data_IF_089650564491
#
_entry.id   IF_089650564491
#
_cell.length_a   1.000
_cell.length_b   1.000
_cell.length_c   1.000
_cell.angle_alpha   90.00
_cell.angle_beta   90.00
_cell.angle_gamma   90.00
#
_symmetry.space_group_name_H-M   'P 1'
#
loop_
_entity.id
_entity.type
_entity.pdbx_description
1 polymer ?
#
# COMPACT_ATOMS: atom_id res chain seq x y z
N UNK A 1 -16.21 -13.52 11.88
CA UNK A 1 -14.87 -12.98 11.51
C UNK A 1 -14.37 -13.78 10.49
N UNK A 2 -14.94 -15.04 10.02
CA UNK A 2 -14.25 -15.57 8.66
C UNK A 2 -14.61 -14.66 7.36
N UNK A 3 -15.37 -13.86 7.29
CA UNK A 3 -15.92 -12.96 6.12
C UNK A 3 -14.63 -11.76 6.19
N UNK A 4 -14.26 -11.35 7.01
CA UNK A 4 -13.40 -10.24 7.11
C UNK A 4 -11.82 -10.41 7.02
N UNK A 5 -11.22 -11.53 7.43
CA UNK A 5 -10.04 -12.48 6.95
C UNK A 5 -9.98 -12.81 5.89
N UNK A 6 -11.36 -13.33 4.86
CA UNK A 6 -11.14 -13.25 3.37
C UNK A 6 -10.90 -11.73 2.96
N UNK A 7 -11.42 -11.22 3.12
CA UNK A 7 -11.62 -9.43 2.58
C UNK A 7 -9.98 -9.17 3.12
N UNK A 8 -9.58 -9.64 3.94
CA UNK A 8 -8.01 -8.74 4.50
C UNK A 8 -6.80 -9.23 3.74
N UNK A 9 -7.32 -10.80 3.22
CA UNK A 9 -6.18 -12.07 3.05
C UNK A 9 -6.35 -11.59 1.15
N UNK A 10 -7.28 -11.21 0.86
CA UNK A 10 -7.59 -11.24 -0.93
C UNK A 10 -7.00 -9.16 -1.08
N UNK A 11 -7.05 -8.54 0.05
CA UNK A 11 -6.68 -7.11 -0.10
C UNK A 11 -4.89 -7.25 0.01
N UNK A 12 -4.62 -8.18 0.85
CA UNK A 12 -3.05 -8.41 1.07
C UNK A 12 -2.41 -8.53 0.11
N UNK A 13 -3.23 -9.69 -0.35
CA UNK A 13 -2.61 -10.28 -1.68
C UNK A 13 -2.52 -9.34 -2.88
N UNK A 14 -3.52 -8.46 -3.28
CA UNK A 14 -3.63 -7.41 -4.13
C UNK A 14 -2.56 -6.18 -3.73
N UNK A 15 -2.28 -5.94 -2.38
CA UNK A 15 -1.09 -5.10 -1.92
C UNK A 15 0.44 -5.19 -2.56
N UNK A 16 0.13 -6.74 -2.17
CA UNK A 16 1.58 -7.16 -2.52
C UNK A 16 1.58 -7.37 -4.03
N UNK A 17 0.63 -7.80 -4.94
CA UNK A 17 0.77 -7.62 -6.44
C UNK A 17 1.09 -6.06 -7.00
N UNK A 18 0.59 -5.03 -6.53
CA UNK A 18 0.65 -3.64 -6.47
C UNK A 18 1.83 -3.33 -6.37
N UNK A 19 3.23 -3.67 -4.85
CA UNK A 19 4.07 -3.17 -4.74
C UNK A 19 5.02 -3.67 -5.23
N UNK A 20 4.80 -5.42 -6.19
CA UNK A 20 5.60 -6.01 -7.00
C UNK A 20 6.01 -4.97 -8.37
N UNK A 21 4.65 -4.70 -8.84
CA UNK A 21 4.06 -4.00 -9.80
C UNK A 21 4.87 -2.70 -10.01
N UNK A 22 5.12 -1.85 -8.43
CA UNK A 22 5.49 -0.48 -8.26
C UNK A 22 7.19 -0.69 -8.72
N UNK A 23 7.48 -1.83 -7.57
CA UNK A 23 9.17 -2.36 -8.14
C UNK A 23 9.83 -2.30 -9.16
N UNK A 24 8.67 -3.07 -9.95
CA UNK A 24 9.05 -3.48 -11.33
C UNK A 24 9.31 -2.17 -12.16
N UNK A 25 8.11 -1.08 -12.48
CA UNK A 25 7.68 -0.38 -13.24
C UNK A 25 8.72 1.23 -12.61
N UNK A 26 9.00 1.13 -11.28
CA UNK A 26 10.09 2.05 -11.37
C UNK A 26 12.01 1.87 -11.65
N UNK A 27 11.98 0.78 -11.31
CA UNK A 27 12.93 0.12 -11.77
C UNK A 27 13.35 0.09 -13.88
N UNK A 28 12.00 -0.11 -14.18
CA UNK A 28 12.18 0.41 -15.82
C UNK A 28 12.32 1.79 -16.09
N UNK A 29 11.45 2.58 -15.45
CA UNK A 29 11.45 3.87 -15.88
C UNK A 29 13.65 4.85 -15.16
N UNK A 30 13.92 4.04 -14.22
CA UNK A 30 15.16 5.10 -13.53
C UNK A 30 15.73 3.81 -13.79
N UNK A 31 16.24 2.72 -13.91
CA UNK A 31 17.78 1.87 -13.94
C UNK A 31 18.85 2.82 -14.28
N UNK A 32 18.24 3.30 -15.97
CA UNK A 32 19.26 3.63 -16.45
C UNK A 32 19.83 4.90 -16.42
N UNK A 33 18.93 5.69 -15.56
CA UNK A 33 19.21 6.81 -15.22
C UNK A 33 19.91 7.24 -13.51
N UNK A 34 19.59 6.04 -12.90
CA UNK A 34 20.29 5.29 -11.41
C UNK A 34 20.87 4.28 -10.90
N UNK A 35 21.62 3.35 -11.61
CA UNK A 35 21.80 2.35 -11.99
C UNK A 35 22.17 1.78 -10.75
N UNK A 36 22.59 2.63 -9.70
CA UNK A 36 22.89 1.85 -8.68
C UNK A 36 21.99 1.43 -7.54
N UNK A 37 21.13 2.47 -7.78
CA UNK A 37 19.95 2.50 -6.84
C UNK A 37 18.90 1.81 -7.00
N UNK A 38 18.27 1.98 -8.00
CA UNK A 38 17.75 1.22 -9.09
C UNK A 38 18.07 -0.23 -9.67
N UNK A 39 19.52 -0.81 -9.00
CA UNK A 39 19.91 -1.94 -9.45
C UNK A 39 19.18 -3.15 -10.07
N UNK A 40 18.43 -3.64 -9.68
CA UNK A 40 17.54 -4.59 -9.56
C UNK A 40 16.41 -4.29 -9.02
N UNK A 41 15.45 -4.99 -9.57
CA UNK A 41 13.75 -4.97 -9.17
C UNK A 41 13.65 -5.12 -8.00
N UNK A 42 14.36 -5.96 -7.01
CA UNK A 42 14.09 -6.01 -5.96
C UNK A 42 14.69 -5.17 -4.85
N UNK A 43 16.04 -4.51 -6.00
CA UNK A 43 16.21 -3.22 -4.80
C UNK A 43 14.94 -1.92 -5.21
N UNK A 44 14.67 -1.88 -6.03
CA UNK A 44 13.73 -0.59 -6.90
C UNK A 44 12.01 -1.26 -5.54
N UNK A 45 12.21 -2.39 -5.03
CA UNK A 45 11.56 -2.86 -3.88
C UNK A 45 11.00 -1.83 -2.70
N UNK A 46 12.65 -1.60 -2.40
CA UNK A 46 12.82 -0.93 -1.27
C UNK A 46 11.79 0.64 -1.23
N UNK A 47 12.73 1.14 -2.25
CA UNK A 47 11.68 2.17 -2.81
C UNK A 47 10.15 2.30 -3.15
N UNK A 48 9.70 0.79 -3.32
CA UNK A 48 8.43 0.80 -3.55
C UNK A 48 7.47 0.88 -1.97
N UNK A 49 8.08 -0.08 -1.33
CA UNK A 49 7.71 -0.27 0.15
C UNK A 49 7.58 1.00 0.87
N UNK A 50 8.30 1.84 0.86
CA UNK A 50 8.72 3.35 1.62
C UNK A 50 7.82 4.23 0.88
N UNK A 51 7.59 4.01 -0.57
CA UNK A 51 6.66 5.31 -1.15
C UNK A 51 4.86 4.54 -0.71
N UNK A 52 4.45 3.34 -1.01
CA UNK A 52 3.21 3.05 -1.05
C UNK A 52 3.00 3.17 0.63
N UNK A 53 3.87 2.83 1.49
CA UNK A 53 3.37 2.92 2.78
C UNK A 53 3.50 4.28 3.46
N UNK A 54 3.92 5.07 2.69
CA UNK A 54 4.26 6.75 3.27
C UNK A 54 5.29 6.96 4.30
N UNK A 55 6.15 6.11 3.82
CA UNK A 55 7.33 6.41 5.27
C UNK A 55 8.14 7.63 4.43
N UNK A 56 8.15 7.22 3.18
CA UNK A 56 9.69 7.95 1.94
C UNK A 56 10.64 8.48 2.76
N UNK A 57 11.84 7.62 2.51
CA UNK A 57 12.85 7.80 4.01
C UNK A 57 13.65 9.24 2.88
N UNK A 58 13.27 8.98 1.88
CA UNK A 58 14.36 9.93 0.80
C UNK A 58 15.47 9.80 0.24
N UNK A 59 16.00 8.45 0.69
CA UNK A 59 17.02 7.98 0.65
C UNK A 59 17.37 7.61 -0.93
N UNK A 60 15.93 6.96 -1.53
CA UNK A 60 15.99 6.61 -2.80
C UNK A 60 14.75 7.30 -3.59
N UNK A 61 14.52 7.97 -4.88
CA UNK A 61 13.82 8.55 -5.28
C UNK A 61 13.58 8.77 -7.11
N UNK A 62 12.79 9.04 -7.41
CA UNK A 62 12.64 9.08 -9.26
C UNK A 62 13.04 10.70 -9.61
N UNK A 63 14.26 10.48 -10.50
CA UNK A 63 14.55 11.80 -10.66
C UNK A 63 14.30 11.87 -12.39
N UNK A 64 13.99 11.29 -13.22
CA UNK A 64 12.78 10.73 -14.97
C UNK A 64 11.88 11.46 -14.40
N UNK A 65 11.07 12.28 -15.68
CA UNK A 65 9.89 12.54 -16.33
C UNK A 65 9.11 11.26 -16.32
N UNK A 66 9.35 10.39 -16.60
CA UNK A 66 9.11 9.24 -16.87
C UNK A 66 8.49 8.17 -15.20
N UNK A 67 9.71 8.12 -14.98
CA UNK A 67 9.43 8.01 -12.97
C UNK A 67 8.64 8.44 -11.98
N UNK A 68 8.54 9.68 -12.19
CA UNK A 68 7.66 10.93 -11.92
C UNK A 68 6.68 10.98 -12.03
N UNK A 69 6.00 10.73 -13.28
CA UNK A 69 4.63 10.76 -13.63
C UNK A 69 3.99 9.06 -13.11
N UNK A 70 4.60 8.34 -13.24
CA UNK A 70 4.80 6.99 -12.85
C UNK A 70 4.28 6.95 -11.18
N UNK A 71 5.46 7.45 -10.30
CA UNK A 71 5.18 7.44 -9.10
C UNK A 71 4.00 8.24 -8.41
N UNK A 72 3.95 9.75 -8.98
CA UNK A 72 2.33 10.17 -8.93
C UNK A 72 1.54 9.15 -9.05
N UNK A 73 1.02 7.85 -9.73
CA UNK A 73 -0.27 7.20 -10.00
C UNK A 73 -0.09 6.20 -8.44
N UNK A 74 1.37 5.72 -8.23
CA UNK A 74 1.64 4.97 -7.19
C UNK A 74 1.32 5.79 -5.54
N UNK A 75 1.86 6.78 -5.55
CA UNK A 75 1.12 7.61 -4.48
C UNK A 75 0.02 7.74 -3.93
N UNK A 76 -1.05 7.84 -5.19
CA UNK A 76 -2.61 7.61 -5.27
C UNK A 76 -2.70 6.15 -5.13
N UNK A 77 -2.77 5.44 -5.68
CA UNK A 77 -2.76 3.84 -5.24
C UNK A 77 -2.36 3.42 -3.49
N UNK A 78 -1.15 4.12 -3.34
CA UNK A 78 -0.27 3.99 -1.93
C UNK A 78 -1.84 4.65 -1.08
N UNK A 79 -2.15 5.43 -1.16
CA UNK A 79 -3.64 6.28 -0.12
C UNK A 79 -4.35 5.14 0.30
N UNK A 80 -4.90 4.41 -1.03
CA UNK A 80 -5.98 3.65 -0.86
C UNK A 80 -5.05 2.48 -0.23
N UNK A 81 -4.16 1.77 -0.57
CA UNK A 81 -3.63 0.95 -0.12
C UNK A 81 -3.60 0.92 1.57
N UNK A 82 -3.47 2.33 2.26
CA UNK A 82 -3.26 2.59 3.43
C UNK A 82 -5.06 2.58 4.36
N UNK A 83 -5.73 3.35 3.42
CA UNK A 83 -7.70 3.36 4.10
C UNK A 83 -7.68 2.26 4.27
N UNK A 84 -7.73 0.98 3.38
CA UNK A 84 -8.83 -0.02 3.08
C UNK A 84 -8.30 -0.57 4.49
N UNK A 85 -7.62 -1.12 5.09
CA UNK A 85 -7.14 -1.65 6.30
C UNK A 85 -7.52 -0.55 7.62
N UNK A 86 -7.38 0.26 7.49
CA UNK A 86 -8.20 1.04 8.75
C UNK A 86 -9.55 1.17 8.75
N UNK A 87 -9.93 1.47 7.09
CA UNK A 87 -11.86 1.46 7.10
C UNK A 87 -12.20 0.22 8.03
N UNK A 88 -11.67 -0.87 7.24
CA UNK A 88 -12.01 -2.45 7.42
C UNK A 88 -12.15 -2.03 9.36
N UNK A 89 -10.97 -2.11 9.81
CA UNK A 89 -10.60 -2.48 11.29
C UNK A 89 -12.37 -1.07 11.95
N UNK A 90 -12.12 -0.12 11.37
CA UNK A 90 -13.51 0.84 12.23
C UNK A 90 -14.35 0.29 11.83
N UNK A 91 -14.76 -0.06 11.09
CA UNK A 91 -15.60 -0.34 10.43
C UNK A 91 -16.68 -1.88 11.81
N UNK A 92 -15.25 -2.56 12.02
CA UNK A 92 -15.51 -3.96 12.45
C UNK A 92 -15.59 -3.27 14.22
N UNK A 93 -14.66 -2.41 14.51
CA UNK A 93 -15.06 -1.84 15.93
C UNK A 93 -16.44 -1.08 15.88
N UNK A 94 -17.10 -0.71 15.29
CA UNK A 94 -18.30 0.12 15.30
C UNK A 94 -19.14 -0.90 15.39
N UNK A 95 -19.25 -1.86 14.52
CA UNK A 95 -20.35 -3.09 14.54
C UNK A 95 -20.43 -3.84 15.97
N UNK A 96 -19.41 -3.99 16.53
CA UNK A 96 -18.83 -4.65 18.02
C UNK A 96 -19.59 -3.38 19.19
N UNK A 97 -19.40 -2.05 18.55
CA UNK A 97 -19.93 -1.07 19.22
C UNK A 97 -21.56 -1.40 19.89
N UNK A 98 -22.03 -1.26 18.17
CA UNK A 98 -23.58 -1.67 18.46
C UNK A 98 -24.16 -2.77 19.04
N UNK A 99 -23.63 -3.71 18.76
CA UNK A 99 -24.40 -5.10 19.46
C UNK A 99 -23.93 -4.83 20.98
N UNK A 100 -22.84 -4.54 21.63
CA UNK A 100 -23.24 -4.19 22.74
C UNK A 100 -24.30 -2.78 23.42
N UNK A 101 -24.45 -2.20 22.61
CA UNK A 101 -25.16 -1.25 23.02
C UNK A 101 -26.61 -2.06 22.93
N UNK A 102 -26.90 -3.08 21.94
CA UNK A 102 -28.60 -3.73 21.97
C UNK A 102 -28.08 -4.71 22.94
N UNK A 103 -27.20 -5.42 23.51
CA UNK A 103 -27.55 -5.65 24.85
C UNK A 103 -28.20 -5.37 26.05
N UNK A 104 -27.27 -3.96 26.49
CA UNK A 104 -27.53 -3.38 27.35
C UNK A 104 -28.90 -2.78 27.57
N UNK A 105 -29.71 -2.54 26.12
CA UNK A 105 -31.07 -2.34 25.98
C UNK A 105 -32.31 -3.22 26.18
N UNK A 106 -31.81 -4.71 26.41
CA UNK A 106 -32.75 -5.88 25.93
C UNK A 106 -32.62 -6.05 27.70
N UNK A 107 -31.66 -5.77 28.52
CA UNK A 107 -31.92 -6.06 30.36
C UNK A 107 -32.66 -4.73 30.69
#
# INVERSE_FOLDING_TARGET
>A
MIIAKEELVLFLSAALIILFLAGVGIYYFENEAQPEVFSSVFHSLWWAVATLTTVGYGDIYPVTVGGKIFTFFVLVIGLGVVAVPAGMVASALSKAREMESQECTKE
#
